data_IF_577788266960
#
_entry.id   IF_577788266960
#
_cell.length_a   1.000
_cell.length_b   1.000
_cell.length_c   1.000
_cell.angle_alpha   90.00
_cell.angle_beta   90.00
_cell.angle_gamma   90.00
#
_symmetry.space_group_name_H-M   'P 1'
#
loop_
_entity.id
_entity.type
_entity.pdbx_description
1 polymer ?
#
# COMPACT_ATOMS: atom_id res chain seq x y z
N UNK A 1 -11.77 14.59 -9.10
CA UNK A 1 -12.21 15.42 -10.05
C UNK A 1 -12.26 16.79 -9.95
N UNK A 2 -11.76 17.21 -11.06
CA UNK A 2 -11.76 18.98 -10.96
C UNK A 2 -12.96 19.35 -12.12
N UNK A 3 -13.74 20.56 -11.89
CA UNK A 3 -14.60 21.46 -12.97
C UNK A 3 -13.74 21.56 -14.37
N UNK A 4 -14.37 22.52 -15.07
CA UNK A 4 -13.68 23.57 -15.93
C UNK A 4 -13.04 24.82 -14.97
N UNK A 5 -13.82 24.95 -14.13
CA UNK A 5 -13.58 26.30 -13.34
C UNK A 5 -11.94 25.78 -11.72
N UNK A 6 -11.75 24.69 -12.29
CA UNK A 6 -10.25 24.48 -11.73
C UNK A 6 -10.66 23.47 -10.15
N UNK A 7 -12.15 23.64 -9.49
CA UNK A 7 -12.24 23.42 -8.35
C UNK A 7 -12.52 21.75 -8.07
N UNK A 8 -12.51 21.14 -6.91
CA UNK A 8 -12.38 20.05 -6.66
C UNK A 8 -13.80 19.62 -6.39
N UNK A 9 -14.53 18.70 -7.36
CA UNK A 9 -15.96 18.56 -6.87
C UNK A 9 -15.92 17.20 -6.21
N UNK A 10 -14.88 16.32 -6.32
CA UNK A 10 -15.20 14.85 -5.61
C UNK A 10 -15.42 15.07 -3.80
N UNK A 11 -16.00 14.27 -3.23
CA UNK A 11 -16.31 13.69 -1.72
C UNK A 11 -14.82 13.68 -1.20
N UNK A 12 -14.40 12.69 -1.92
CA UNK A 12 -12.81 12.62 -1.66
C UNK A 12 -12.00 11.78 -2.25
N UNK A 13 -10.81 11.44 -2.32
CA UNK A 13 -9.97 10.36 -3.08
C UNK A 13 -9.69 9.15 -2.73
N UNK A 14 -10.58 7.99 -3.37
CA UNK A 14 -10.24 6.94 -2.40
C UNK A 14 -8.80 6.26 -2.23
N UNK A 15 -8.84 5.35 -1.57
CA UNK A 15 -7.43 4.94 -1.67
C UNK A 15 -7.18 3.96 -3.09
N UNK A 16 -5.41 3.63 -3.53
CA UNK A 16 -5.82 2.75 -4.48
C UNK A 16 -4.75 1.52 -3.71
N UNK A 17 -5.41 0.15 -4.49
CA UNK A 17 -4.36 -1.10 -3.68
C UNK A 17 -2.99 -0.78 -4.50
N UNK A 18 -2.26 -0.63 -3.95
CA UNK A 18 -0.57 -0.69 -4.36
C UNK A 18 0.16 -1.98 -5.34
N UNK A 19 -0.63 -2.83 -5.15
CA UNK A 19 -0.11 -4.07 -5.74
C UNK A 19 -1.02 -3.82 -7.45
N UNK A 20 -2.60 -3.63 -7.49
CA UNK A 20 -2.93 -4.19 -8.79
C UNK A 20 -3.26 -2.10 -9.32
N UNK A 21 -3.18 -1.72 -8.76
CA UNK A 21 -3.84 0.26 -8.94
C UNK A 21 -5.37 0.08 -8.74
N UNK A 22 -5.86 -0.47 -8.45
CA UNK A 22 -7.42 -1.14 -8.33
C UNK A 22 -8.08 0.06 -7.23
N UNK A 23 -8.87 0.73 -7.89
CA UNK A 23 -9.78 1.69 -6.55
C UNK A 23 -10.13 0.77 -5.59
N UNK A 24 -10.18 1.44 -3.94
CA UNK A 24 -10.77 0.44 -3.12
C UNK A 24 -12.05 1.31 -2.82
N UNK A 25 -13.17 0.82 -2.65
CA UNK A 25 -14.25 1.32 -2.54
C UNK A 25 -15.05 1.41 -0.81
N UNK A 26 -15.70 2.37 -0.62
CA UNK A 26 -16.24 2.31 0.79
C UNK A 26 -16.26 1.20 2.05
N UNK A 27 -16.67 -0.27 0.94
CA UNK A 27 -17.30 -1.42 1.58
C UNK A 27 -16.31 -2.62 1.43
N UNK A 28 -15.61 -2.60 0.82
CA UNK A 28 -14.49 -3.23 0.54
C UNK A 28 -13.71 -3.70 2.11
N UNK A 29 -14.54 -4.31 3.08
CA UNK A 29 -14.32 -4.74 4.75
C UNK A 29 -12.87 -5.75 4.39
N UNK A 30 -12.91 -6.21 3.33
CA UNK A 30 -11.33 -7.03 3.30
C UNK A 30 -9.60 -6.17 2.91
N UNK A 31 -10.75 -5.08 2.34
CA UNK A 31 -9.05 -4.45 2.01
C UNK A 31 -8.17 -3.61 3.75
N UNK A 32 -6.99 -4.14 3.38
CA UNK A 32 -6.14 -3.61 4.49
C UNK A 32 -5.17 -2.67 4.60
N UNK A 33 -4.87 -2.17 5.18
CA UNK A 33 -3.37 -1.36 5.27
C UNK A 33 -2.79 -1.59 5.97
N UNK A 34 -0.79 -1.85 5.87
CA UNK A 34 -0.32 -2.48 6.50
C UNK A 34 1.22 -1.27 6.61
N UNK A 35 1.71 -1.14 7.94
CA UNK A 35 2.60 -0.01 7.89
C UNK A 35 3.94 -0.72 8.31
N UNK A 36 4.34 -0.83 7.75
CA UNK A 36 6.12 -1.36 7.98
C UNK A 36 7.09 -0.21 8.24
N UNK A 37 7.75 -0.61 9.45
CA UNK A 37 8.78 0.07 9.91
C UNK A 37 9.92 -0.16 8.99
N UNK A 38 10.73 1.29 9.37
CA UNK A 38 11.84 1.27 8.80
C UNK A 38 12.91 0.72 9.95
N UNK A 39 13.87 0.77 9.81
CA UNK A 39 15.06 0.24 11.16
C UNK A 39 16.39 0.93 10.45
N UNK A 40 16.88 1.36 11.78
CA UNK A 40 18.13 2.21 11.80
C UNK A 40 19.28 1.59 11.41
N UNK A 41 19.84 1.49 10.23
CA UNK A 41 21.00 -0.14 9.87
C UNK A 41 22.00 0.06 10.66
N UNK A 42 22.33 1.03 11.78
CA UNK A 42 23.54 0.65 12.76
C UNK A 42 23.21 0.46 14.23
N UNK A 43 22.06 0.34 14.62
CA UNK A 43 21.44 0.15 15.56
C UNK A 43 20.36 -1.41 15.94
N UNK A 44 19.85 -1.10 14.68
CA UNK A 44 19.09 -2.68 14.31
C UNK A 44 17.58 -1.92 15.12
N UNK A 45 17.42 -0.75 15.44
CA UNK A 45 16.05 -0.59 16.15
C UNK A 45 14.83 0.21 14.95
N UNK A 46 13.68 0.19 15.32
CA UNK A 46 12.69 0.90 14.73
C UNK A 46 12.76 2.63 14.59
N UNK A 47 12.93 2.64 13.29
CA UNK A 47 13.03 4.66 13.20
C UNK A 47 11.70 5.07 13.04
N UNK A 48 11.07 6.45 13.08
CA UNK A 48 10.12 6.84 13.41
C UNK A 48 9.97 7.14 12.03
N UNK A 49 9.95 6.42 10.68
CA UNK A 49 9.59 6.66 9.77
C UNK A 49 9.21 4.94 9.26
N UNK A 50 8.25 4.49 8.31
CA UNK A 50 7.57 3.77 8.06
C UNK A 50 7.18 3.56 7.05
N UNK A 51 7.15 2.91 6.07
CA UNK A 51 6.36 2.53 4.69
C UNK A 51 5.05 1.63 4.84
N UNK A 52 3.74 2.29 3.52
CA UNK A 52 2.25 1.79 4.14
C UNK A 52 2.08 1.21 2.53
N UNK A 53 1.27 -0.02 2.74
CA UNK A 53 1.03 -0.49 1.58
C UNK A 53 -1.04 -1.15 2.19
N UNK A 54 -1.16 -0.89 0.85
CA UNK A 54 -2.69 -1.22 0.57
C UNK A 54 -2.88 -1.93 -0.45
N UNK A 55 -4.05 -3.33 0.34
CA UNK A 55 -3.88 -4.58 -0.42
C UNK A 55 -5.38 -4.37 -0.40
N UNK A 56 -6.27 -4.69 -1.59
CA UNK A 56 -7.51 -4.81 -1.88
C UNK A 56 -7.97 -6.33 -1.40
N UNK A 57 -9.23 -6.08 -0.82
CA UNK A 57 -10.07 -7.54 -0.63
C UNK A 57 -9.91 -8.88 -1.85
N UNK A 58 -10.11 -7.94 -3.19
CA UNK A 58 -10.11 -8.83 -4.23
C UNK A 58 -8.56 -9.50 -4.05
N UNK A 59 -7.24 -9.02 -4.05
CA UNK A 59 -5.88 -9.73 -3.97
C UNK A 59 -5.72 -10.76 -2.80
N UNK A 60 -6.59 -10.73 -1.87
CA UNK A 60 -6.57 -11.14 -0.71
C UNK A 60 -7.44 -12.25 -0.59
N UNK A 61 -8.47 -12.48 -1.35
CA UNK A 61 -9.30 -13.34 -1.24
C UNK A 61 -8.93 -14.31 -2.89
N UNK A 62 -8.22 -13.95 -3.21
CA UNK A 62 -7.10 -14.83 -4.41
C UNK A 62 -5.88 -15.27 -4.28
N UNK A 63 -5.46 -14.89 -2.72
CA UNK A 63 -4.65 -15.99 -2.21
C UNK A 63 -3.12 -14.93 -2.22
N UNK A 64 -3.41 -14.05 -3.67
CA UNK A 64 -1.69 -13.46 -3.91
C UNK A 64 -1.14 -12.48 -3.09
N UNK A 65 -1.58 -12.29 -1.48
CA UNK A 65 -1.43 -10.91 -0.84
C UNK A 65 -0.01 -11.39 -0.69
N UNK A 66 0.33 -12.42 -0.13
CA UNK A 66 1.86 -12.20 0.48
C UNK A 66 2.63 -12.07 -0.81
N UNK A 67 2.57 -12.74 -2.04
CA UNK A 67 3.66 -12.43 -3.17
C UNK A 67 3.69 -10.98 -3.45
N UNK A 68 2.10 -10.54 -3.55
CA UNK A 68 2.30 -8.62 -3.98
C UNK A 68 3.27 -8.18 -2.86
N UNK A 69 3.13 -8.28 -1.58
CA UNK A 69 3.41 -7.66 -0.43
C UNK A 69 5.37 -7.88 -0.59
N UNK A 70 5.69 -8.97 -1.01
CA UNK A 70 7.38 -9.41 -1.52
C UNK A 70 7.79 -8.67 -2.23
N UNK A 71 6.93 -8.45 -3.52
CA UNK A 71 7.20 -7.79 -4.64
C UNK A 71 7.48 -6.60 -4.47
N UNK A 72 6.62 -5.94 -3.46
CA UNK A 72 6.65 -4.65 -3.30
C UNK A 72 7.71 -4.40 -2.17
N UNK A 73 7.88 -4.74 -1.16
CA UNK A 73 9.29 -4.83 -0.33
C UNK A 73 10.54 -5.14 -0.58
N UNK A 74 10.79 -5.80 -1.80
CA UNK A 74 11.55 -6.14 -2.75
C UNK A 74 12.38 -4.45 -3.69
N UNK A 75 11.38 -4.47 -4.57
CA UNK A 75 11.23 -3.23 -5.25
C UNK A 75 11.76 -1.65 -4.25
N UNK A 76 11.06 -1.92 -3.17
CA UNK A 76 11.49 -0.90 -2.18
C UNK A 76 12.49 -1.03 -1.06
N UNK A 77 13.45 -2.18 -1.71
CA UNK A 77 14.31 -2.23 -0.61
C UNK A 77 14.44 -2.67 0.84
N UNK A 78 13.05 -3.35 1.32
CA UNK A 78 13.13 -3.39 2.46
C UNK A 78 13.23 -4.86 3.23
N UNK A 79 13.08 -5.67 1.68
CA UNK A 79 13.43 -7.32 1.63
C UNK A 79 14.54 -7.15 0.68
N UNK A 80 15.80 -8.20 0.97
CA UNK A 80 16.70 -8.66 0.31
C UNK A 80 16.51 -8.76 -1.12
N UNK A 81 17.25 -8.55 -1.98
CA UNK A 81 17.10 -9.24 -3.73
C UNK A 81 17.49 -11.19 -3.71
N UNK A 82 17.78 -11.16 -2.75
CA UNK A 82 18.53 -12.55 -3.05
C UNK A 82 17.55 -13.62 -2.80
N UNK A 83 16.57 -12.99 -1.86
CA UNK A 83 15.33 -13.97 -1.05
C UNK A 83 14.53 -14.85 -2.44
#
# INVERSE_FOLDING_TARGET
MQNDAGEFVDLYCPRKCSASNRLIHAKDHASVQLVIADVDPATGRAADTSKMYVVCGAIRRMGESDDCIVRLTKKDGILAKNY
#
